data_IF_527793570503
#
_entry.id   IF_527793570503
#
_cell.length_a   1.000
_cell.length_b   1.000
_cell.length_c   1.000
_cell.angle_alpha   90.00
_cell.angle_beta   90.00
_cell.angle_gamma   90.00
#
_symmetry.space_group_name_H-M   'P 1'
#
loop_
_entity.id
_entity.type
_entity.pdbx_description
1 polymer ?
#
# COMPACT_ATOMS: atom_id res chain seq x y z
N UNK A 1 19.54 16.34 21.02
CA UNK A 1 18.73 14.93 20.51
C UNK A 1 18.27 15.35 19.43
N UNK A 2 18.95 14.38 18.08
CA UNK A 2 18.46 15.10 16.63
C UNK A 2 17.36 14.38 16.65
N UNK A 3 16.37 15.52 16.34
CA UNK A 3 15.26 15.48 16.09
C UNK A 3 14.70 15.28 14.18
N UNK A 4 14.31 13.78 14.23
CA UNK A 4 14.11 13.40 12.61
C UNK A 4 12.66 13.95 12.43
N UNK A 5 12.52 14.93 11.41
CA UNK A 5 10.91 15.41 10.80
C UNK A 5 11.16 14.36 9.27
N UNK A 6 10.25 13.60 9.52
CA UNK A 6 10.04 13.56 8.44
C UNK A 6 8.85 12.19 8.32
N UNK A 7 7.55 12.43 7.63
CA UNK A 7 6.46 11.33 7.63
C UNK A 7 6.36 11.15 6.14
N UNK A 8 6.27 9.76 5.84
CA UNK A 8 6.84 9.26 4.50
C UNK A 8 6.16 7.60 4.29
N UNK A 9 5.59 7.19 3.28
CA UNK A 9 5.01 6.08 2.71
C UNK A 9 5.73 5.37 1.84
N UNK A 10 6.15 4.28 1.84
CA UNK A 10 7.15 3.19 0.97
C UNK A 10 6.37 2.21 0.49
N UNK A 11 5.53 1.97 -0.51
CA UNK A 11 5.14 0.94 -1.19
C UNK A 11 6.00 0.20 -1.53
N UNK A 12 6.50 -1.21 -1.31
CA UNK A 12 7.91 -1.74 -2.12
C UNK A 12 7.00 -2.33 -3.00
N UNK A 13 8.27 -2.34 -3.87
CA UNK A 13 7.71 -3.55 -5.08
C UNK A 13 8.67 -4.80 -4.86
N UNK A 14 7.95 -5.82 -4.76
CA UNK A 14 8.01 -7.05 -4.32
C UNK A 14 7.87 -8.18 -5.18
N UNK A 15 9.20 -9.36 -5.17
CA UNK A 15 8.53 -10.46 -6.36
C UNK A 15 7.19 -11.21 -6.48
N UNK A 16 6.84 -11.33 -4.92
CA UNK A 16 5.62 -12.36 -4.63
C UNK A 16 4.58 -11.62 -3.48
N UNK A 17 5.33 -10.77 -2.84
CA UNK A 17 4.92 -10.05 -1.29
C UNK A 17 4.46 -8.90 -1.43
N UNK A 18 3.82 -8.67 -0.15
CA UNK A 18 3.29 -6.75 0.19
C UNK A 18 4.11 -6.44 1.27
N UNK A 19 4.61 -5.54 1.27
CA UNK A 19 5.15 -4.29 2.22
C UNK A 19 4.84 -2.88 1.84
N UNK A 20 4.33 -2.57 3.15
CA UNK A 20 4.48 -0.81 2.90
C UNK A 20 4.58 -0.54 4.27
N UNK A 21 5.54 0.17 3.99
CA UNK A 21 6.55 1.43 5.13
C UNK A 21 5.65 2.36 5.80
N UNK A 22 4.97 3.08 7.12
CA UNK A 22 4.58 3.82 7.22
C UNK A 22 5.33 4.98 8.25
N UNK A 23 6.38 5.78 7.94
CA UNK A 23 7.33 6.38 8.69
C UNK A 23 6.90 7.74 9.37
N UNK A 24 7.46 7.85 11.03
CA UNK A 24 7.48 9.38 11.48
C UNK A 24 8.22 9.49 12.63
N UNK A 25 9.25 10.27 12.02
CA UNK A 25 10.55 10.34 12.46
C UNK A 25 11.78 9.48 12.58
N UNK A 26 12.20 8.51 13.07
CA UNK A 26 12.79 7.37 13.46
C UNK A 26 12.16 6.35 13.48
N UNK A 27 10.74 6.01 12.94
CA UNK A 27 9.74 4.92 13.81
C UNK A 27 9.32 4.71 12.33
N UNK A 28 8.84 3.21 12.10
CA UNK A 28 7.80 3.45 11.38
C UNK A 28 6.93 1.67 11.19
N UNK A 29 6.04 2.22 10.82
CA UNK A 29 4.69 0.93 11.06
C UNK A 29 5.04 0.21 9.61
N UNK A 30 5.27 -1.05 9.66
CA UNK A 30 5.75 -1.93 8.29
C UNK A 30 4.54 -3.00 8.79
N UNK A 31 3.15 -3.01 7.65
CA UNK A 31 2.47 -3.61 7.40
C UNK A 31 3.11 -4.14 6.06
N UNK A 32 2.71 -5.98 6.12
CA UNK A 32 3.60 -6.61 5.52
C UNK A 32 2.93 -8.16 5.46
N UNK A 33 3.30 -9.15 4.75
CA UNK A 33 2.95 -10.47 4.52
C UNK A 33 4.69 -11.43 5.10
N UNK A 34 5.23 -10.62 4.87
CA UNK A 34 6.78 -11.20 5.05
C UNK A 34 7.46 -11.64 5.93
N UNK A 35 8.15 -12.66 6.30
CA UNK A 35 9.17 -12.88 7.35
C UNK A 35 10.39 -12.10 7.22
N UNK A 36 10.77 -11.64 8.67
CA UNK A 36 12.13 -10.84 8.75
C UNK A 36 13.38 -11.32 8.46
N UNK A 37 13.04 -12.43 8.31
CA UNK A 37 14.50 -13.54 7.73
C UNK A 37 14.41 -14.06 6.36
N UNK A 38 13.19 -13.21 5.95
CA UNK A 38 12.99 -13.87 4.22
C UNK A 38 13.82 -12.72 3.17
N UNK A 39 14.42 -13.22 2.10
CA UNK A 39 15.41 -12.44 1.62
C UNK A 39 14.85 -10.90 0.82
N UNK A 40 13.77 -11.02 0.74
CA UNK A 40 12.70 -10.24 0.27
C UNK A 40 12.73 -9.02 1.44
N UNK A 41 12.62 -9.59 2.77
CA UNK A 41 12.67 -8.19 3.75
C UNK A 41 14.64 -7.94 4.37
N UNK A 42 15.49 -8.82 4.13
CA UNK A 42 16.28 -8.49 4.25
C UNK A 42 17.50 -7.26 3.17
N UNK A 43 16.72 -7.83 1.71
CA UNK A 43 17.46 -6.81 0.77
C UNK A 43 16.82 -6.03 -0.12
N UNK A 44 15.46 -5.83 0.16
CA UNK A 44 14.61 -5.04 -0.48
C UNK A 44 13.77 -4.00 1.26
N UNK A 45 13.14 -4.46 2.05
CA UNK A 45 12.89 -3.76 3.24
C UNK A 45 13.64 -3.33 4.05
N UNK A 46 14.62 -3.97 4.30
CA UNK A 46 15.44 -3.48 5.51
C UNK A 46 16.51 -2.69 5.10
N UNK A 47 16.77 -2.83 3.91
CA UNK A 47 18.31 -1.47 3.60
C UNK A 47 17.44 -0.10 3.46
N UNK A 48 16.01 -0.10 3.04
CA UNK A 48 15.46 1.29 2.39
C UNK A 48 14.91 1.76 4.24
N UNK A 49 14.71 0.95 5.36
CA UNK A 49 14.06 1.26 6.60
C UNK A 49 15.40 2.14 7.17
N UNK A 50 16.51 1.13 6.93
CA UNK A 50 17.99 1.95 7.25
C UNK A 50 18.27 3.26 6.40
N UNK A 51 18.29 3.15 5.17
CA UNK A 51 18.56 4.69 4.43
C UNK A 51 17.66 5.69 5.12
N UNK A 52 16.29 5.26 5.68
CA UNK A 52 15.12 6.35 6.28
C UNK A 52 15.33 6.27 8.06
N UNK A 53 16.66 5.66 8.28
CA UNK A 53 17.14 5.66 9.91
C UNK A 53 16.16 5.33 10.53
N UNK A 54 15.31 4.26 10.55
CA UNK A 54 14.28 3.84 11.34
C UNK A 54 14.90 3.13 12.21
N UNK A 55 14.68 3.30 13.21
CA UNK A 55 15.22 2.57 14.77
C UNK A 55 14.32 1.58 15.56
N UNK A 56 13.01 2.41 15.14
CA UNK A 56 12.27 1.66 16.05
C UNK A 56 11.05 1.17 15.39
N UNK A 57 10.77 -0.07 14.85
CA UNK A 57 9.84 -0.71 14.18
C UNK A 57 8.76 -1.80 14.32
N UNK A 58 7.47 -0.95 13.92
CA UNK A 58 6.29 -2.23 14.32
C UNK A 58 6.12 -3.00 13.26
N UNK A 59 5.89 -3.92 13.00
CA UNK A 59 5.34 -5.34 12.10
C UNK A 59 4.08 -5.77 12.45
N UNK A 60 3.16 -5.24 11.33
CA UNK A 60 1.77 -5.97 11.44
C UNK A 60 1.45 -6.91 9.79
N UNK A 61 0.55 -7.45 10.23
CA UNK A 61 -0.31 -7.88 9.04
C UNK A 61 -1.33 -7.13 8.36
N UNK A 62 -1.61 -6.78 7.01
CA UNK A 62 -2.20 -5.94 6.52
C UNK A 62 -3.74 -6.78 7.35
N UNK A 63 -4.27 -7.61 7.37
CA UNK A 63 -5.58 -8.28 7.72
C UNK A 63 -5.96 -8.07 9.38
N UNK A 64 -4.57 -7.07 10.22
CA UNK A 64 -4.74 -6.76 11.55
C UNK A 64 -5.37 -5.27 11.79
N UNK A 65 -6.29 -5.18 12.94
CA UNK A 65 -6.01 -3.79 13.69
C UNK A 65 -5.25 -3.16 14.57
N UNK A 66 -4.89 -2.23 14.21
CA UNK A 66 -3.74 -1.36 14.74
C UNK A 66 -4.13 0.01 14.79
N UNK A 67 -4.07 0.85 15.54
CA UNK A 67 -4.42 2.16 15.96
C UNK A 67 -2.88 2.86 17.11
N UNK A 68 -2.43 3.95 16.61
CA UNK A 68 -1.77 4.82 16.70
C UNK A 68 -2.35 6.39 17.04
N UNK A 69 -1.67 7.06 17.45
CA UNK A 69 -1.99 8.65 16.77
C UNK A 69 -1.87 9.41 15.42
N UNK A 70 -0.82 8.71 14.88
CA UNK A 70 -1.18 8.78 13.39
C UNK A 70 -1.08 8.40 12.35
N UNK A 71 -1.18 6.70 12.79
CA UNK A 71 -1.68 5.58 12.00
C UNK A 71 -2.90 4.57 12.46
N UNK A 72 -3.90 4.77 11.73
CA UNK A 72 -4.89 3.51 12.06
C UNK A 72 -5.51 2.78 10.83
N UNK A 73 -5.03 1.55 11.24
CA UNK A 73 -5.52 0.65 9.67
C UNK A 73 -6.72 -0.68 10.95
N UNK A 74 -7.77 -0.34 9.86
CA UNK A 74 -9.13 -0.95 10.44
C UNK A 74 -10.01 -1.13 9.41
N UNK A 75 -10.51 -2.31 9.18
CA UNK A 75 -11.70 -2.60 8.03
C UNK A 75 -11.24 -2.49 6.55
N UNK A 76 -9.72 -3.11 6.61
CA UNK A 76 -9.62 -2.86 5.23
C UNK A 76 -8.86 -1.41 4.64
N UNK A 77 -8.70 -0.65 5.61
CA UNK A 77 -8.22 0.74 5.56
C UNK A 77 -7.06 0.79 6.05
N UNK A 78 -6.38 1.74 5.74
CA UNK A 78 -5.16 2.35 6.21
C UNK A 78 -5.15 4.61 6.00
N UNK A 79 -5.33 4.50 7.10
CA UNK A 79 -4.84 5.88 7.29
C UNK A 79 -3.64 6.44 8.13
N UNK A 80 -2.48 7.26 7.24
CA UNK A 80 -1.91 7.31 8.11
C UNK A 80 -1.81 9.40 8.10
N UNK A 81 -1.87 9.84 8.94
CA UNK A 81 -1.99 11.34 9.06
C UNK A 81 -3.30 11.81 7.95
N UNK A 82 -3.23 12.40 6.89
CA UNK A 82 -4.13 12.73 6.25
C UNK A 82 -4.45 11.78 5.18
N UNK A 83 -3.29 10.96 4.64
CA UNK A 83 -3.88 9.81 3.85
C UNK A 83 -4.20 9.00 3.79
N UNK A 84 -4.93 8.24 2.96
CA UNK A 84 -5.83 7.28 3.05
C UNK A 84 -5.66 6.42 2.00
N UNK A 85 -5.97 4.87 2.55
CA UNK A 85 -5.60 4.15 1.63
C UNK A 85 -6.66 3.02 1.99
N UNK A 86 -7.58 2.80 0.69
CA UNK A 86 -8.16 1.34 1.00
C UNK A 86 -7.30 0.39 0.50
N UNK A 87 -7.92 -0.87 0.51
CA UNK A 87 -7.01 -2.12 0.54
C UNK A 87 -8.30 -2.73 -0.28
N UNK A 88 -8.16 -3.10 -1.31
CA UNK A 88 -9.25 -3.98 -1.72
C UNK A 88 -8.60 -5.62 -2.27
N UNK A 89 -8.96 -6.50 -1.03
CA UNK A 89 -8.60 -7.59 -1.13
C UNK A 89 -9.79 -8.78 -1.63
N UNK A 90 -9.31 -10.12 -1.65
CA UNK A 90 -10.46 -11.19 -2.22
C UNK A 90 -11.71 -10.94 -1.00
N UNK A 91 -11.67 -10.28 0.12
CA UNK A 91 -13.15 -9.76 0.90
C UNK A 91 -13.93 -9.27 -0.16
N UNK A 92 -13.66 -7.96 -1.19
CA UNK A 92 -14.66 -7.36 -2.12
C UNK A 92 -14.90 -7.99 -2.73
N UNK A 93 -14.50 -9.28 -3.47
CA UNK A 93 -15.07 -10.57 -4.71
C UNK A 93 -16.38 -10.21 -4.62
N UNK A 94 -17.14 -9.74 -5.56
CA UNK A 94 -18.60 -9.61 -5.92
C UNK A 94 -19.52 -8.27 -5.00
N UNK A 95 -18.37 -7.61 -4.26
CA UNK A 95 -19.47 -6.84 -3.78
C UNK A 95 -19.78 -5.25 -4.45
N UNK A 96 -20.50 -4.70 -4.34
CA UNK A 96 -21.24 -3.40 -5.16
C UNK A 96 -20.57 -2.67 -3.85
N UNK A 97 -20.26 -1.62 -4.30
CA UNK A 97 -19.74 -0.59 -3.77
C UNK A 97 -21.23 1.03 -3.52
N UNK A 98 -21.32 1.38 -2.93
CA UNK A 98 -22.25 2.29 -2.44
C UNK A 98 -22.06 3.66 -2.06
N UNK A 99 -22.11 4.76 -2.76
CA UNK A 99 -21.86 6.14 -2.44
C UNK A 99 -20.10 6.33 -3.16
N UNK A 100 -19.63 7.66 -2.93
CA UNK A 100 -18.11 7.93 -3.92
C UNK A 100 -17.36 8.70 -2.77
N UNK A 101 -16.71 7.41 -1.28
CA UNK A 101 -15.81 8.03 -0.63
C UNK A 101 -14.36 8.38 -1.90
N UNK A 102 -13.69 9.16 -0.42
CA UNK A 102 -12.59 9.83 -0.88
C UNK A 102 -11.41 8.73 -0.29
N UNK A 103 -10.28 8.72 -1.15
CA UNK A 103 -9.04 7.76 -0.43
C UNK A 103 -7.83 8.41 -1.49
N UNK A 104 -6.85 8.99 -0.79
CA UNK A 104 -5.76 9.04 -1.62
C UNK A 104 -4.70 8.05 -2.63
N UNK A 105 -5.17 6.86 -2.15
CA UNK A 105 -5.01 5.69 -2.78
C UNK A 105 -6.16 4.60 -2.58
N UNK A 106 -5.68 3.71 -3.95
CA UNK A 106 -6.70 2.19 -3.55
C UNK A 106 -5.40 1.38 -3.69
N UNK A 107 -5.25 0.51 -3.07
CA UNK A 107 -4.28 -0.55 -2.84
C UNK A 107 -4.86 -2.13 -3.30
N UNK A 108 -4.75 -2.87 -4.62
CA UNK A 108 -4.91 -3.83 -5.13
C UNK A 108 -4.02 -5.05 -4.05
N UNK A 109 -4.52 -6.14 -3.42
CA UNK A 109 -3.51 -6.84 -2.77
C UNK A 109 -4.60 -7.91 -2.92
N UNK A 110 -3.99 -9.05 -2.41
CA UNK A 110 -4.25 -10.35 -2.79
C UNK A 110 -5.10 -11.42 -3.91
N UNK A 111 -4.50 -10.54 -4.99
CA UNK A 111 -5.60 -11.05 -6.33
C UNK A 111 -6.84 -11.18 -6.44
N UNK A 112 -7.77 -9.90 -6.21
CA UNK A 112 -9.21 -9.76 -6.16
C UNK A 112 -9.65 -9.86 -7.56
N UNK A 113 -10.81 -10.18 -7.25
CA UNK A 113 -11.60 -10.25 -8.67
C UNK A 113 -12.47 -8.53 -8.76
N UNK A 114 -11.63 -7.83 -9.56
CA UNK A 114 -12.33 -6.45 -9.61
C UNK A 114 -12.92 -6.09 -11.19
N UNK A 115 -13.71 -5.20 -11.18
CA UNK A 115 -13.97 -4.28 -12.13
C UNK A 115 -13.00 -2.73 -11.97
N UNK A 116 -12.15 -2.56 -13.10
CA UNK A 116 -11.60 -0.93 -12.53
C UNK A 116 -12.59 0.21 -13.14
N UNK A 117 -13.54 -0.41 -14.08
CA UNK A 117 -14.50 0.69 -14.43
C UNK A 117 -15.62 0.76 -12.96
N UNK A 118 -16.18 -0.08 -12.22
CA UNK A 118 -16.59 -0.30 -11.26
C UNK A 118 -16.04 0.46 -10.13
N UNK A 119 -14.38 0.24 -10.12
CA UNK A 119 -13.81 1.26 -8.72
C UNK A 119 -14.07 2.65 -9.11
N UNK A 120 -13.66 3.20 -10.46
CA UNK A 120 -14.18 4.48 -10.82
C UNK A 120 -15.56 4.71 -10.31
N UNK A 121 -16.39 4.39 -10.35
CA UNK A 121 -17.97 4.98 -10.46
C UNK A 121 -17.73 5.19 -8.96
N UNK A 122 -17.35 4.18 -8.68
CA UNK A 122 -17.48 3.88 -7.16
C UNK A 122 -16.55 5.11 -5.57
N UNK A 123 -15.43 4.88 -6.40
CA UNK A 123 -14.55 5.43 -5.19
C UNK A 123 -13.72 6.52 -6.33
N UNK A 124 -13.35 8.24 -5.49
CA UNK A 124 -12.98 8.89 -5.79
C UNK A 124 -11.03 8.08 -4.77
N UNK A 125 -10.42 8.33 -6.13
CA UNK A 125 -9.11 8.32 -5.56
C UNK A 125 -7.66 9.05 -6.67
N UNK A 126 -6.61 9.49 -6.12
CA UNK A 126 -5.28 10.03 -6.97
C UNK A 126 -4.67 8.96 -8.12
N UNK A 127 -4.49 7.71 -7.21
CA UNK A 127 -3.85 6.04 -7.91
C UNK A 127 -4.08 5.13 -7.28
N UNK A 128 -4.14 4.32 -7.71
CA UNK A 128 -4.65 3.01 -8.03
C UNK A 128 -3.01 2.50 -7.76
N UNK A 129 -2.53 1.46 -7.03
CA UNK A 129 -1.59 0.88 -6.45
C UNK A 129 -1.87 -0.74 -6.85
N UNK A 130 -1.30 -1.49 -7.40
CA UNK A 130 -1.38 -3.40 -7.16
C UNK A 130 -0.04 -3.72 -6.87
N UNK A 131 -0.41 -4.71 -5.66
CA UNK A 131 1.06 -4.86 -5.23
C UNK A 131 1.80 -6.53 -5.69
N UNK A 132 2.41 -7.00 -5.81
CA UNK A 132 3.13 -8.44 -6.24
C UNK A 132 2.75 -9.50 -6.01
N UNK A 133 1.37 -9.30 -5.25
CA UNK A 133 0.87 -10.80 -4.83
C UNK A 133 -0.76 -10.65 -5.58
N UNK A 134 -0.58 -10.02 -6.71
CA UNK A 134 -1.53 -10.08 -7.40
C UNK A 134 -0.72 -11.17 -8.62
N UNK A 135 -1.87 -12.08 -9.35
CA UNK A 135 -1.43 -12.93 -10.56
C UNK A 135 -0.71 -12.13 -11.50
N UNK A 136 0.07 -12.04 -11.95
CA UNK A 136 0.87 -11.71 -13.68
C UNK A 136 -0.28 -11.59 -14.48
N UNK A 137 -1.08 -12.18 -15.05
CA UNK A 137 -2.22 -12.26 -15.26
C UNK A 137 -3.42 -11.15 -15.45
N UNK A 138 -4.06 -10.75 -14.03
CA UNK A 138 -4.68 -9.72 -13.79
C UNK A 138 -4.12 -8.64 -13.69
N UNK A 139 -2.61 -9.06 -13.01
CA UNK A 139 -1.75 -7.56 -13.26
C UNK A 139 -2.19 -6.52 -14.66
N UNK A 140 -1.79 -7.66 -15.85
CA UNK A 140 -1.66 -6.97 -16.98
C UNK A 140 -3.45 -6.78 -17.30
N UNK A 141 -4.43 -7.27 -16.87
CA UNK A 141 -5.86 -7.01 -17.10
C UNK A 141 -6.37 -5.77 -16.41
N UNK A 142 -5.88 -5.44 -15.36
CA UNK A 142 -5.47 -4.12 -14.85
C UNK A 142 -4.72 -2.71 -15.15
N UNK A 143 -3.70 -3.44 -16.01
CA UNK A 143 -2.66 -2.23 -16.91
C UNK A 143 -3.54 -1.89 -18.24
N UNK A 144 -4.21 -2.80 -18.82
CA UNK A 144 -4.96 -2.55 -20.03
C UNK A 144 -5.93 -1.84 -19.78
N UNK A 145 -7.08 -1.97 -18.52
CA UNK A 145 -8.09 -0.94 -17.85
C UNK A 145 -7.59 -0.18 -17.53
N UNK A 146 -6.96 0.69 -16.69
CA UNK A 146 -6.47 1.52 -16.18
C UNK A 146 -5.79 2.32 -17.35
N UNK A 147 -5.18 1.99 -17.83
CA UNK A 147 -4.98 2.85 -20.24
C UNK A 147 -6.39 3.49 -20.60
N UNK A 148 -7.41 2.27 -20.68
CA UNK A 148 -8.56 2.62 -20.99
C UNK A 148 -9.02 3.88 -19.99
N UNK A 149 -9.13 3.48 -18.75
CA UNK A 149 -9.95 4.65 -18.09
C UNK A 149 -9.59 5.64 -17.28
N UNK A 150 -8.13 6.12 -18.25
CA UNK A 150 -7.44 7.42 -17.86
C UNK A 150 -7.03 7.33 -15.99
N UNK A 151 -6.86 6.23 -15.57
CA UNK A 151 -6.30 5.99 -14.02
C UNK A 151 -4.72 6.03 -14.37
N UNK A 152 -4.13 6.54 -13.56
CA UNK A 152 -2.83 6.25 -12.70
C UNK A 152 -2.81 4.98 -11.95
N UNK A 153 -2.58 3.72 -12.62
CA UNK A 153 -1.45 2.48 -11.79
C UNK A 153 -0.31 2.11 -11.94
N UNK A 154 -0.10 1.96 -10.76
CA UNK A 154 1.01 1.63 -10.14
C UNK A 154 1.15 0.30 -10.02
N UNK A 155 2.27 -0.66 -10.84
CA UNK A 155 2.58 -1.97 -10.58
C UNK A 155 3.49 -1.91 -9.65
N UNK A 156 3.41 -2.60 -8.32
CA UNK A 156 4.70 -2.73 -7.46
C UNK A 156 5.23 -4.28 -7.63
N UNK A 157 5.62 -4.69 -8.94
CA UNK A 157 6.33 -5.47 -8.87
C UNK A 157 7.43 -5.40 -10.42
N UNK A 158 8.34 -5.69 -9.78
CA UNK A 158 9.99 -5.58 -11.00
C UNK A 158 9.61 -3.54 -10.88
N UNK A 159 9.12 -3.11 -10.55
CA UNK A 159 9.61 -1.38 -10.66
C UNK A 159 10.31 -0.91 -9.43
N UNK A 160 10.68 0.28 -9.17
CA UNK A 160 10.84 1.08 -8.41
C UNK A 160 9.93 0.86 -7.24
N UNK A 161 10.62 1.14 -5.92
CA UNK A 161 9.36 1.39 -5.06
C UNK A 161 8.96 2.49 -5.07
N UNK A 162 7.84 2.88 -4.54
CA UNK A 162 6.57 3.94 -4.40
C UNK A 162 6.70 4.97 -3.45
N UNK A 163 7.43 5.57 -3.57
CA UNK A 163 7.24 6.75 -2.64
C UNK A 163 6.42 8.05 -2.11
N UNK A 164 5.79 8.53 -1.57
CA UNK A 164 5.17 9.20 -0.90
C UNK A 164 5.75 10.39 0.40
N UNK A 165 5.84 11.31 -0.04
CA UNK A 165 6.73 12.13 0.81
C UNK A 165 5.32 13.33 1.51
N UNK A 166 5.14 13.16 2.40
CA UNK A 166 3.88 13.47 3.43
C UNK A 166 4.98 15.15 4.29
N UNK A 167 5.87 15.01 4.23
CA UNK A 167 6.60 16.84 4.81
C UNK A 167 5.55 18.07 4.00
N UNK A 168 5.06 18.94 4.48
CA UNK A 168 5.10 19.72 3.98
C UNK A 168 6.00 21.11 4.11
#
# INVERSE_FOLDING_TARGET
MKTYHQQKIIFFSLKNNFASAFIYGNKAILVTDLNERSPEFMFSVQPALQLHKVDDLIIKPANSNYKTSNFIMQDDQIQFYDYKILILSKKFNHKIFQGYPQFSAILIHDDPIIDLENIKTSFNADILLADATNKAYNLKKYSIAAKKSAYILKILRKNPAYLIDLNK
#
